data_IF_402518702030
#
_entry.id   IF_402518702030
#
_cell.length_a   1.000
_cell.length_b   1.000
_cell.length_c   1.000
_cell.angle_alpha   90.00
_cell.angle_beta   90.00
_cell.angle_gamma   90.00
#
_symmetry.space_group_name_H-M   'P 1'
#
loop_
_entity.id
_entity.type
_entity.pdbx_description
1 polymer ?
#
# COMPACT_ATOMS: atom_id res chain seq x y z
N UNK A 1 -15.33 8.99 18.73
CA UNK A 1 -14.06 8.13 17.77
C UNK A 1 -14.60 7.56 16.98
N UNK A 2 -13.61 7.63 15.82
CA UNK A 2 -14.17 7.66 14.35
C UNK A 2 -14.00 6.32 14.00
N UNK A 3 -14.52 5.22 13.84
CA UNK A 3 -14.49 3.80 13.45
C UNK A 3 -14.44 3.39 11.73
N UNK A 4 -13.46 2.36 11.35
CA UNK A 4 -13.94 2.33 9.87
C UNK A 4 -15.01 1.74 9.71
N UNK A 5 -15.37 2.15 8.17
CA UNK A 5 -16.99 1.29 7.75
C UNK A 5 -16.56 0.14 7.38
N UNK A 6 -17.64 -0.53 7.45
CA UNK A 6 -17.43 -2.05 7.17
C UNK A 6 -17.13 -2.22 5.88
N UNK A 7 -15.98 -2.62 5.34
CA UNK A 7 -15.69 -3.02 4.31
C UNK A 7 -14.96 -4.41 4.17
N UNK A 8 -15.67 -5.08 3.31
CA UNK A 8 -15.29 -6.44 3.08
C UNK A 8 -13.98 -6.26 2.52
N UNK A 9 -13.11 -8.04 3.34
CA UNK A 9 -11.64 -7.85 2.65
C UNK A 9 -11.35 -8.63 1.14
N UNK A 10 -10.50 -7.85 0.62
CA UNK A 10 -10.34 -8.41 -1.11
C UNK A 10 -10.60 -10.62 -0.66
N UNK A 11 -11.10 -11.11 -2.14
CA UNK A 11 -10.83 -11.96 -2.20
C UNK A 11 -9.23 -12.93 -1.96
N UNK A 12 -9.03 -13.56 -1.14
CA UNK A 12 -7.73 -14.15 -0.70
C UNK A 12 -7.26 -14.79 -1.93
N UNK A 13 -7.81 -15.09 -2.72
CA UNK A 13 -7.21 -15.67 -4.59
C UNK A 13 -6.70 -14.70 -4.95
N UNK A 14 -7.44 -13.67 -5.01
CA UNK A 14 -7.10 -12.49 -5.58
C UNK A 14 -5.70 -11.80 -5.49
N UNK A 15 -5.58 -11.61 -3.72
CA UNK A 15 -4.64 -11.33 -3.13
C UNK A 15 -3.29 -11.74 -3.38
N UNK A 16 -3.70 -13.37 -3.45
CA UNK A 16 -2.61 -14.15 -3.65
C UNK A 16 -1.67 -13.55 -4.91
N UNK A 17 -2.79 -14.11 -5.99
CA UNK A 17 -2.35 -13.96 -7.55
C UNK A 17 -1.79 -12.22 -7.25
N UNK A 18 -2.35 -11.17 -6.69
CA UNK A 18 -1.53 -9.83 -7.18
C UNK A 18 -0.27 -9.73 -6.61
N UNK A 19 0.09 -10.30 -5.75
CA UNK A 19 1.14 -10.65 -4.71
C UNK A 19 2.09 -11.22 -5.10
N UNK A 20 1.94 -12.21 -6.13
CA UNK A 20 2.63 -12.83 -6.81
C UNK A 20 3.02 -12.52 -8.19
N UNK A 21 2.41 -11.56 -9.13
CA UNK A 21 2.51 -10.72 -10.32
C UNK A 21 3.28 -9.51 -9.62
N UNK A 22 2.89 -8.92 -8.57
CA UNK A 22 3.84 -7.80 -7.95
C UNK A 22 5.29 -8.00 -8.13
N UNK A 23 5.61 -9.55 -7.12
CA UNK A 23 6.74 -10.01 -7.09
C UNK A 23 7.54 -10.07 -8.03
N UNK A 24 7.16 -10.84 -8.78
CA UNK A 24 7.64 -11.10 -10.60
C UNK A 24 7.84 -10.21 -10.95
N UNK A 25 7.16 -9.00 -11.02
CA UNK A 25 7.05 -7.38 -12.02
C UNK A 25 7.71 -6.52 -11.37
N UNK A 26 8.01 -6.12 -9.87
CA UNK A 26 9.02 -5.62 -9.36
C UNK A 26 10.17 -5.93 -8.72
N UNK A 27 10.22 -6.81 -8.12
CA UNK A 27 11.06 -7.87 -7.89
C UNK A 27 10.70 -8.02 -6.05
N UNK A 28 11.36 -9.22 -5.63
CA UNK A 28 11.13 -9.62 -4.14
C UNK A 28 11.07 -8.23 -2.78
N UNK A 29 12.12 -7.54 -3.23
CA UNK A 29 13.19 -6.69 -2.08
C UNK A 29 11.79 -5.40 -1.94
N UNK A 30 11.11 -5.36 -3.00
CA UNK A 30 9.73 -4.53 -3.10
C UNK A 30 8.57 -4.78 -2.59
N UNK A 31 8.31 -6.16 -2.40
CA UNK A 31 6.97 -6.76 -1.86
C UNK A 31 7.31 -7.23 -0.83
N UNK A 32 6.80 -6.08 0.19
CA UNK A 32 6.75 -7.36 1.58
C UNK A 32 5.43 -7.59 2.23
N UNK A 33 5.49 -8.75 2.75
CA UNK A 33 4.52 -10.27 2.91
C UNK A 33 4.56 -10.44 3.83
N UNK A 34 3.66 -11.15 4.59
CA UNK A 34 3.50 -11.79 6.02
C UNK A 34 2.71 -10.59 6.87
N UNK A 35 2.22 -11.04 8.09
CA UNK A 35 1.46 -10.48 9.17
C UNK A 35 2.50 -9.38 9.75
N UNK A 36 3.63 -9.77 10.41
CA UNK A 36 4.37 -8.34 11.02
C UNK A 36 5.39 -7.38 10.24
N UNK A 37 5.80 -7.71 8.68
CA UNK A 37 5.98 -6.84 8.08
C UNK A 37 5.00 -6.09 7.63
N UNK A 38 3.90 -6.44 7.64
CA UNK A 38 2.70 -5.61 6.81
C UNK A 38 2.13 -4.81 7.83
N UNK A 39 2.08 -5.23 9.42
CA UNK A 39 0.95 -4.53 10.63
C UNK A 39 1.75 -3.12 10.55
N UNK A 40 3.27 -3.10 10.17
CA UNK A 40 3.96 -1.90 10.61
C UNK A 40 3.10 -0.79 9.78
N UNK A 41 2.80 -0.96 8.45
CA UNK A 41 1.91 -0.01 8.02
C UNK A 41 0.44 -0.01 7.64
N UNK A 42 -0.08 -0.82 8.72
CA UNK A 42 -1.60 -0.88 8.86
C UNK A 42 -1.86 0.80 9.38
N UNK A 43 -1.35 1.23 10.58
CA UNK A 43 -1.65 2.32 11.13
C UNK A 43 -1.06 4.01 10.89
N UNK A 44 -1.68 5.12 10.66
CA UNK A 44 -1.15 6.37 10.87
C UNK A 44 -1.38 6.96 12.17
N UNK A 45 -1.27 8.24 12.31
CA UNK A 45 -1.66 9.08 14.01
C UNK A 45 -2.63 8.98 13.92
N UNK A 46 -4.07 8.53 13.22
CA UNK A 46 -5.42 9.41 13.46
C UNK A 46 -5.87 8.06 14.69
N UNK A 47 -5.08 6.84 15.08
CA UNK A 47 -5.69 6.51 16.32
C UNK A 47 -6.71 5.15 15.93
N UNK A 48 -7.14 4.88 14.73
CA UNK A 48 -8.45 4.43 14.31
C UNK A 48 -7.50 2.56 13.83
N UNK A 49 -8.19 1.69 14.58
CA UNK A 49 -8.03 0.68 14.33
C UNK A 49 -8.18 -0.05 13.16
N UNK A 50 -7.31 -0.62 12.65
CA UNK A 50 -7.48 -1.33 11.19
C UNK A 50 -6.61 -2.50 10.62
N UNK A 51 -7.60 -3.30 9.64
CA UNK A 51 -6.73 -5.24 9.91
C UNK A 51 -5.17 -4.62 8.85
N UNK A 52 -4.41 -5.64 9.81
CA UNK A 52 -2.97 -5.73 8.56
C UNK A 52 -3.02 -5.70 7.16
N UNK A 53 -2.33 -4.92 6.26
CA UNK A 53 -2.64 -5.25 4.85
C UNK A 53 -2.00 -6.70 4.35
N UNK A 54 -2.51 -7.03 2.93
CA UNK A 54 -1.98 -8.23 3.01
C UNK A 54 -0.71 -8.34 2.22
N UNK A 55 -0.39 -6.96 1.50
CA UNK A 55 0.83 -7.20 0.90
C UNK A 55 1.45 -5.28 1.34
N UNK A 56 2.35 -5.20 1.33
CA UNK A 56 3.21 -3.60 0.75
C UNK A 56 4.15 -3.52 0.12
N UNK A 57 3.41 -2.92 -1.11
CA UNK A 57 4.73 -2.30 -2.11
C UNK A 57 5.98 -0.62 -1.35
N UNK A 58 7.11 -1.60 -1.68
CA UNK A 58 7.85 -0.68 -1.71
C UNK A 58 8.09 0.43 -3.05
N UNK A 59 7.82 1.49 -3.10
CA UNK A 59 8.34 2.25 -4.76
C UNK A 59 8.89 3.13 -4.46
N UNK A 60 9.51 3.13 -5.10
CA UNK A 60 10.78 4.13 -5.74
C UNK A 60 10.31 4.69 -6.93
N UNK A 61 9.80 4.18 -7.74
CA UNK A 61 9.09 5.03 -9.16
C UNK A 61 8.38 5.20 -9.35
N UNK A 62 7.85 5.95 -10.42
CA UNK A 62 6.72 6.01 -11.36
C UNK A 62 6.21 4.98 -11.89
N UNK A 63 7.05 4.09 -12.25
CA UNK A 63 6.89 2.60 -12.95
C UNK A 63 6.48 1.12 -12.09
N UNK A 64 7.31 1.32 -10.50
CA UNK A 64 6.57 0.72 -9.63
C UNK A 64 5.32 1.33 -8.94
N UNK A 65 4.72 2.30 -8.90
CA UNK A 65 3.54 2.43 -8.95
C UNK A 65 2.62 2.52 -9.80
N UNK A 66 2.74 2.56 -11.51
CA UNK A 66 1.89 2.26 -12.32
C UNK A 66 1.91 0.64 -12.39
N UNK A 67 2.67 0.15 -12.15
CA UNK A 67 2.73 -1.62 -12.51
C UNK A 67 1.53 -1.94 -10.86
N UNK A 68 1.96 -1.24 -9.93
CA UNK A 68 1.31 -1.49 -9.14
C UNK A 68 -0.11 -1.80 -9.15
N UNK A 69 -0.63 -0.03 -9.38
CA UNK A 69 -2.15 -0.26 -9.75
C UNK A 69 -2.63 -0.94 -11.01
N UNK A 70 -2.28 -1.34 -11.80
CA UNK A 70 -2.47 -2.05 -12.95
C UNK A 70 -2.69 -3.44 -12.14
N UNK A 71 -1.98 -3.92 -11.70
CA UNK A 71 -1.83 -5.41 -11.08
C UNK A 71 -2.93 -5.48 -10.21
N UNK A 72 -3.37 -4.63 -9.25
CA UNK A 72 -4.08 -4.26 -8.09
C UNK A 72 -5.58 -4.15 -8.95
N UNK A 73 -5.65 -3.26 -10.05
CA UNK A 73 -6.67 -3.28 -10.53
C UNK A 73 -7.42 -4.40 -11.02
N UNK A 74 -6.53 -5.34 -11.72
CA UNK A 74 -6.88 -6.27 -12.68
C UNK A 74 -7.15 -7.73 -12.10
N UNK A 75 -6.69 -7.55 -10.37
CA UNK A 75 -7.08 -8.50 -9.58
C UNK A 75 -8.41 -7.77 -9.00
N UNK A 76 -8.68 -6.65 -8.87
CA UNK A 76 -9.55 -6.64 -7.73
C UNK A 76 -9.43 -6.08 -6.22
N UNK A 77 -7.75 -5.83 -6.09
CA UNK A 77 -7.58 -5.87 -4.93
C UNK A 77 -7.64 -4.53 -4.37
N UNK A 78 -7.99 -3.94 -3.14
CA UNK A 78 -8.20 -2.51 -2.98
C UNK A 78 -6.29 -1.81 -2.78
N UNK A 79 -6.26 -0.62 -3.04
CA UNK A 79 -4.71 -0.20 -2.69
C UNK A 79 -5.07 1.61 -2.07
N UNK A 80 -4.02 1.25 -0.85
CA UNK A 80 -3.61 2.80 -0.11
C UNK A 80 -2.37 2.97 0.18
N UNK A 81 -2.50 4.10 -0.44
CA UNK A 81 -1.50 5.20 -0.71
C UNK A 81 -0.91 5.35 0.39
N UNK A 82 0.65 5.71 0.97
CA UNK A 82 1.09 5.46 1.98
C UNK A 82 2.71 6.69 1.73
N UNK A 83 3.05 7.57 2.26
CA UNK A 83 4.20 7.98 2.28
C UNK A 83 4.80 7.66 3.80
N UNK A 84 4.74 8.49 4.84
CA UNK A 84 5.32 8.33 6.17
C UNK A 84 4.59 7.67 7.06
N UNK A 85 3.29 7.83 7.05
CA UNK A 85 2.27 7.45 7.73
C UNK A 85 1.87 8.53 8.98
N UNK A 86 2.14 9.68 8.70
CA UNK A 86 1.60 10.65 10.36
C UNK A 86 0.53 11.39 9.75
N UNK A 87 -0.64 10.88 8.96
CA UNK A 87 -1.72 11.56 8.88
C UNK A 87 -2.77 11.11 9.96
N UNK A 88 -3.01 12.53 10.53
CA UNK A 88 -3.88 12.23 11.40
C UNK A 88 -5.68 11.87 11.19
N UNK A 89 -6.49 11.40 9.86
CA UNK A 89 -7.50 11.30 9.61
C UNK A 89 -7.51 10.35 8.74
N UNK A 90 -6.86 8.79 9.00
CA UNK A 90 -6.85 7.59 8.60
C UNK A 90 -6.43 7.64 7.24
N UNK A 91 -6.27 8.56 6.04
CA UNK A 91 -5.89 8.30 4.88
C UNK A 91 -4.93 7.29 4.56
N UNK A 92 -3.81 7.01 5.70
CA UNK A 92 -2.78 5.79 5.31
C UNK A 92 -2.89 4.79 5.72
N UNK A 93 -4.52 4.39 6.55
CA UNK A 93 -5.46 3.55 6.76
C UNK A 93 -5.83 2.57 5.59
N UNK A 94 -5.25 1.15 5.79
CA UNK A 94 -5.60 0.06 4.90
C UNK A 94 -7.18 -0.50 5.34
N UNK A 95 -7.87 0.29 4.95
CA UNK A 95 -9.75 0.22 5.93
C UNK A 95 -9.72 -1.16 5.27
N UNK A 96 -9.87 -1.66 4.54
CA UNK A 96 -10.04 -3.24 3.55
C UNK A 96 -9.10 -4.19 3.60
N UNK A 97 -7.82 -4.21 4.38
CA UNK A 97 -7.13 -4.35 3.73
C UNK A 97 -6.11 -4.41 2.99
N UNK A 98 -6.15 -5.49 1.67
CA UNK A 98 -5.20 -5.56 0.48
C UNK A 98 -3.68 -4.61 0.37
N UNK A 99 -3.88 -3.70 -0.14
CA UNK A 99 -1.96 -3.82 -1.16
C UNK A 99 -1.88 -2.37 -0.30
N UNK A 100 -0.90 -2.25 0.70
CA UNK A 100 -0.92 -0.65 0.64
C UNK A 100 0.73 -0.08 -0.67
N UNK A 101 0.52 0.95 -0.83
CA UNK A 101 1.71 1.45 -1.61
C UNK A 101 2.43 2.62 -0.92
N UNK A 102 3.62 2.23 -0.45
CA UNK A 102 4.39 2.74 0.52
C UNK A 102 5.72 3.77 -0.51
N UNK A 103 5.32 4.85 -0.81
CA UNK A 103 5.73 5.94 -2.01
C UNK A 103 7.31 6.41 -1.06
N UNK A 104 7.10 6.45 -0.02
CA UNK A 104 8.44 6.63 0.95
C UNK A 104 9.82 6.95 0.21
N UNK A 105 10.21 6.30 -0.20
CA UNK A 105 11.41 5.42 -1.17
C UNK A 105 11.76 6.61 -2.53
N UNK A 106 10.20 7.65 -2.66
CA UNK A 106 10.32 8.23 -4.01
C UNK A 106 10.78 9.51 -3.69
N UNK A 107 11.44 9.79 -2.67
CA UNK A 107 12.31 11.10 -2.06
C UNK A 107 13.22 11.65 -2.62
N UNK A 108 13.37 11.76 -4.12
CA UNK A 108 14.33 12.49 -4.78
C UNK A 108 13.85 13.58 -5.48
N UNK A 109 14.35 14.85 -5.05
CA UNK A 109 13.86 16.62 -6.19
C UNK A 109 14.09 16.43 -6.97
N UNK A 110 14.21 16.68 -7.95
CA UNK A 110 14.11 16.28 -9.47
C UNK A 110 14.50 17.55 -10.03
N UNK A 111 14.16 18.95 -9.53
CA UNK A 111 14.42 20.10 -10.19
C UNK A 111 13.48 21.15 -9.24
N UNK A 112 14.29 22.30 -9.27
CA UNK A 112 13.87 23.65 -9.10
C UNK A 112 13.53 24.89 -10.17
N UNK A 113 13.13 24.94 -10.23
CA UNK A 113 12.46 26.44 -11.08
C UNK A 113 12.47 27.41 -10.62
N UNK A 114 13.67 28.52 -10.54
CA UNK A 114 14.06 29.49 -10.01
C UNK A 114 13.43 31.23 -10.41
N UNK A 115 12.94 31.04 -11.75
CA UNK A 115 12.43 32.03 -12.89
C UNK A 115 10.94 32.55 -12.02
#
# INVERSE_FOLDING_TARGET
>A
MWTLPDLARPDPQAVDKARVLLARRLGDSKVLVGEERCAAYATDESLIDAPAPDAVVLAESAEDVQTTLAVAEKAGVPVTPRAGGSGRTGGAVPAAGGIVLCTLGMSTLRDIDRR
#
